data_IF_565101783682
#
_entry.id   IF_565101783682
#
_cell.length_a   1.000
_cell.length_b   1.000
_cell.length_c   1.000
_cell.angle_alpha   90.00
_cell.angle_beta   90.00
_cell.angle_gamma   90.00
#
_symmetry.space_group_name_H-M   'P 1'
#
loop_
_entity.id
_entity.type
_entity.pdbx_description
1 polymer ?
#
# COMPACT_ATOMS: atom_id res chain seq x y z
N UNK A 1 6.42 -12.91 -22.40
CA UNK A 1 6.29 -12.01 -21.34
C UNK A 1 7.59 -11.27 -21.53
N UNK A 2 7.45 -10.29 -22.84
CA UNK A 2 8.72 -10.40 -23.81
C UNK A 2 9.23 -9.13 -22.96
N UNK A 3 8.92 -8.15 -21.80
CA UNK A 3 9.58 -6.65 -21.39
C UNK A 3 10.24 -7.01 -20.29
N UNK A 4 10.59 -8.23 -19.74
CA UNK A 4 10.93 -7.81 -18.09
C UNK A 4 12.03 -7.42 -18.32
N UNK A 5 12.98 -6.17 -18.33
CA UNK A 5 14.06 -5.43 -18.28
C UNK A 5 14.03 -5.32 -16.85
N UNK A 6 15.77 -5.10 -16.36
CA UNK A 6 16.23 -4.75 -14.74
C UNK A 6 15.84 -3.68 -14.27
N UNK A 7 15.04 -2.98 -13.27
CA UNK A 7 14.92 -1.54 -12.94
C UNK A 7 16.44 -1.13 -11.92
N UNK A 8 16.81 0.32 -12.83
CA UNK A 8 17.93 0.71 -12.18
C UNK A 8 17.29 1.26 -10.95
N UNK A 9 18.49 2.11 -10.21
CA UNK A 9 18.41 2.27 -8.53
C UNK A 9 17.08 3.50 -8.79
N UNK A 10 16.62 4.46 -10.01
CA UNK A 10 15.84 5.32 -9.26
C UNK A 10 14.25 4.67 -9.91
N UNK A 11 14.28 4.09 -10.66
CA UNK A 11 12.99 2.80 -11.36
C UNK A 11 12.53 2.15 -9.96
N UNK A 12 13.58 1.54 -9.08
CA UNK A 12 13.53 0.69 -7.81
C UNK A 12 13.05 1.16 -6.46
N UNK A 13 13.27 2.90 -6.20
CA UNK A 13 12.86 3.81 -5.37
C UNK A 13 11.84 3.89 -5.65
N UNK A 14 11.45 4.25 -7.25
CA UNK A 14 9.73 4.78 -7.92
C UNK A 14 9.34 3.93 -7.75
N UNK A 15 9.44 3.03 -7.90
CA UNK A 15 8.39 1.28 -7.89
C UNK A 15 8.13 1.43 -6.50
N UNK A 16 9.23 1.22 -5.62
CA UNK A 16 8.88 0.85 -3.89
C UNK A 16 7.85 2.14 -3.53
N UNK A 17 8.41 3.25 -3.68
CA UNK A 17 7.55 4.56 -2.57
C UNK A 17 6.00 3.94 -3.00
N UNK A 18 4.97 4.09 -3.73
CA UNK A 18 4.19 3.96 -3.95
C UNK A 18 3.40 2.68 -3.64
N UNK A 19 3.87 2.06 -2.95
CA UNK A 19 3.94 0.49 -2.15
C UNK A 19 3.72 0.67 -0.56
N UNK A 20 4.24 1.67 -0.37
CA UNK A 20 4.28 2.21 1.04
C UNK A 20 3.56 3.64 1.42
N UNK A 21 3.21 4.39 0.55
CA UNK A 21 2.27 5.24 0.46
C UNK A 21 1.59 5.45 -0.55
N UNK A 22 0.58 6.97 -0.28
CA UNK A 22 -0.91 7.08 -1.00
C UNK A 22 -0.36 8.17 -2.25
N UNK A 23 0.94 8.71 -2.32
CA UNK A 23 1.99 9.59 -3.18
C UNK A 23 2.08 8.63 -3.99
N UNK A 24 2.16 9.18 -5.16
CA UNK A 24 2.80 8.64 -6.43
C UNK A 24 3.70 9.81 -7.15
N UNK A 25 4.67 9.65 -7.38
CA UNK A 25 5.76 10.47 -8.01
C UNK A 25 7.46 9.86 -7.80
N UNK A 26 8.07 10.51 -8.69
CA UNK A 26 9.40 9.68 -9.28
C UNK A 26 10.45 9.90 -7.86
N UNK A 27 11.37 9.28 -7.43
CA UNK A 27 11.95 8.86 -6.10
C UNK A 27 13.71 8.85 -7.17
N UNK A 28 14.46 10.00 -6.76
CA UNK A 28 15.60 9.96 -7.61
C UNK A 28 16.85 9.10 -6.38
N UNK A 29 17.38 8.69 -7.11
CA UNK A 29 19.06 8.02 -5.87
C UNK A 29 19.68 9.06 -5.68
N UNK A 30 19.76 9.42 -4.29
CA UNK A 30 20.22 10.26 -3.14
C UNK A 30 22.17 10.63 -3.80
N UNK A 31 22.31 11.18 -3.25
CA UNK A 31 23.53 11.47 -3.42
C UNK A 31 24.48 10.76 -2.29
N UNK A 32 24.07 11.35 -1.19
CA UNK A 32 24.25 10.34 -0.31
C UNK A 32 23.87 8.61 0.46
N UNK A 33 24.25 7.87 0.51
CA UNK A 33 23.75 6.56 0.53
C UNK A 33 22.78 6.93 2.16
N UNK A 34 21.29 6.05 2.19
CA UNK A 34 21.06 6.48 3.74
C UNK A 34 19.95 5.15 3.53
N UNK A 35 19.41 4.98 4.35
CA UNK A 35 18.40 4.35 4.89
C UNK A 35 16.83 4.30 3.79
N UNK A 36 16.32 3.02 3.25
CA UNK A 36 15.26 3.08 2.56
C UNK A 36 14.41 3.70 3.54
N UNK A 37 13.99 3.06 4.42
CA UNK A 37 12.84 3.14 5.67
C UNK A 37 12.97 5.04 5.79
N UNK A 38 14.04 5.68 5.69
CA UNK A 38 14.10 7.13 5.84
C UNK A 38 14.42 7.76 4.54
N UNK A 39 14.34 7.34 3.17
CA UNK A 39 13.82 7.67 2.41
C UNK A 39 13.03 7.90 1.19
N UNK A 40 11.92 6.30 1.81
CA UNK A 40 11.00 5.91 0.89
C UNK A 40 9.53 6.11 2.20
N UNK A 41 9.77 5.95 3.18
CA UNK A 41 8.17 6.56 4.50
C UNK A 41 8.27 7.71 4.13
N UNK A 42 7.47 8.57 3.98
CA UNK A 42 6.59 9.64 4.13
C UNK A 42 5.57 9.77 4.65
N UNK A 43 4.86 8.51 4.99
CA UNK A 43 3.33 8.55 5.91
C UNK A 43 3.48 7.93 6.99
N UNK A 44 2.87 8.04 8.16
CA UNK A 44 2.81 7.68 9.28
C UNK A 44 1.76 6.02 9.08
N UNK A 45 2.03 4.78 9.23
CA UNK A 45 2.03 3.69 9.35
C UNK A 45 0.95 3.55 10.62
N UNK A 46 -0.39 4.05 10.88
CA UNK A 46 -0.70 3.92 12.04
C UNK A 46 -1.66 2.03 12.05
N UNK A 47 -1.48 1.53 13.22
CA UNK A 47 -2.03 0.24 13.46
C UNK A 47 -3.40 -0.30 14.26
N UNK A 48 -3.34 -1.43 14.51
CA UNK A 48 -4.79 -1.38 15.84
C UNK A 48 -5.74 -1.39 14.76
N UNK A 49 -6.97 -1.34 15.71
CA UNK A 49 -8.27 -1.83 15.34
C UNK A 49 -8.97 -0.92 13.78
N UNK A 50 -8.20 0.27 13.69
CA UNK A 50 -8.28 1.13 12.77
C UNK A 50 -7.19 1.39 11.65
N UNK A 51 -6.38 0.47 10.89
CA UNK A 51 -5.56 0.35 10.52
C UNK A 51 -5.33 1.64 9.02
N UNK A 52 -4.55 2.83 9.49
CA UNK A 52 -4.20 4.13 8.37
C UNK A 52 -2.96 3.55 7.57
N UNK A 53 -2.75 4.50 6.49
CA UNK A 53 -1.42 4.76 6.11
C UNK A 53 -1.57 6.11 5.81
N UNK A 54 -1.15 7.05 6.17
CA UNK A 54 -1.58 8.93 6.84
C UNK A 54 -3.30 8.85 7.05
N UNK A 55 -3.29 9.39 6.03
CA UNK A 55 -5.44 9.33 5.75
C UNK A 55 -5.75 8.44 5.18
N UNK A 56 -5.24 7.57 4.63
CA UNK A 56 -6.34 6.44 4.12
C UNK A 56 -6.55 5.19 4.78
N UNK A 57 -7.52 4.54 4.61
CA UNK A 57 -7.91 3.65 5.92
C UNK A 57 -6.92 2.27 5.18
N UNK A 58 -6.61 1.33 5.42
CA UNK A 58 -6.19 0.18 5.35
C UNK A 58 -7.22 -0.87 5.92
N UNK A 59 -7.35 -1.91 4.60
CA UNK A 59 -8.45 -2.85 4.98
C UNK A 59 -7.52 -4.04 4.92
N UNK A 60 -7.60 -5.65 5.67
CA UNK A 60 -7.07 -6.44 5.67
C UNK A 60 -8.23 -7.12 4.76
N UNK A 61 -7.50 -8.14 3.70
CA UNK A 61 -8.67 -9.03 3.41
C UNK A 61 -7.66 -10.28 3.24
N UNK A 62 -8.50 -11.69 4.23
CA UNK A 62 -7.93 -12.66 3.80
C UNK A 62 -8.17 -13.75 3.14
N UNK A 63 -7.21 -14.47 1.98
CA UNK A 63 -7.73 -15.10 1.18
C UNK A 63 -7.66 -16.69 2.05
N UNK A 64 -8.82 -17.64 2.19
CA UNK A 64 -8.81 -18.55 3.30
C UNK A 64 -8.32 -19.78 2.30
N UNK A 65 -8.40 -19.92 0.86
CA UNK A 65 -7.56 -20.80 0.66
C UNK A 65 -7.08 -20.37 -1.20
N UNK A 66 -6.01 -20.44 -1.53
CA UNK A 66 -5.51 -20.63 -2.97
C UNK A 66 -6.74 -21.43 -3.91
N UNK A 67 -6.25 -21.00 -4.98
CA UNK A 67 -7.32 -21.71 -6.30
C UNK A 67 -6.37 -22.76 -6.36
N UNK A 68 -6.61 -23.98 -7.27
CA UNK A 68 -5.89 -24.72 -7.85
C UNK A 68 -5.42 -24.54 -9.40
N UNK A 69 -5.49 -22.99 -9.56
CA UNK A 69 -5.14 -22.53 -10.93
C UNK A 69 -4.85 -21.45 -10.56
N UNK A 70 -3.49 -20.66 -11.09
CA UNK A 70 -3.60 -19.12 -10.88
C UNK A 70 -3.50 -18.61 -12.59
N UNK A 71 -3.99 -17.86 -12.91
CA UNK A 71 -4.38 -16.88 -14.14
C UNK A 71 -3.86 -15.43 -13.82
N UNK A 72 -3.39 -14.59 -14.62
CA UNK A 72 -3.17 -13.18 -14.58
C UNK A 72 -4.46 -12.58 -14.18
N UNK A 73 -4.79 -12.00 -13.16
CA UNK A 73 -5.56 -11.01 -12.98
C UNK A 73 -6.90 -11.56 -11.78
N UNK A 74 -6.79 -12.54 -11.79
CA UNK A 74 -7.03 -13.39 -10.67
C UNK A 74 -7.58 -12.77 -9.52
N UNK A 75 -7.13 -11.87 -8.54
CA UNK A 75 -7.43 -11.25 -8.26
C UNK A 75 -7.93 -9.58 -8.36
N UNK A 76 -7.98 -9.05 -9.37
CA UNK A 76 -7.97 -7.93 -10.63
C UNK A 76 -10.24 -7.68 -9.65
N UNK A 77 -10.69 -8.65 -9.44
CA UNK A 77 -11.89 -8.25 -9.05
C UNK A 77 -11.95 -7.94 -7.82
N UNK A 78 -11.23 -8.31 -6.71
CA UNK A 78 -11.15 -8.17 -5.19
C UNK A 78 -10.77 -6.26 -5.41
N UNK A 79 -9.78 -5.95 -6.32
CA UNK A 79 -9.57 -4.42 -6.63
C UNK A 79 -11.26 -3.34 -6.88
N UNK A 80 -12.02 -3.97 -7.10
CA UNK A 80 -13.33 -3.51 -7.51
C UNK A 80 -14.25 -3.65 -6.01
N UNK A 81 -13.88 -3.94 -5.04
CA UNK A 81 -14.63 -4.52 -4.26
C UNK A 81 -14.87 -3.00 -2.87
N UNK A 82 -15.90 -2.30 -3.31
CA UNK A 82 -16.11 -1.09 -2.62
C UNK A 82 -17.00 -1.68 -1.28
N UNK A 83 -15.90 -1.71 -0.58
CA UNK A 83 -16.61 -1.47 0.95
C UNK A 83 -16.13 -0.33 1.82
N UNK A 84 -17.20 0.30 2.18
CA UNK A 84 -17.64 1.47 2.96
C UNK A 84 -17.26 1.06 4.40
N UNK A 85 -15.89 1.66 4.88
CA UNK A 85 -15.14 1.62 6.60
C UNK A 85 -17.20 2.99 7.70
N UNK A 86 -18.21 2.13 8.14
CA UNK A 86 -18.46 3.30 9.12
C UNK A 86 -17.76 3.36 9.96
N UNK A 87 -17.20 4.66 10.49
CA UNK A 87 -16.36 4.97 11.45
C UNK A 87 -18.02 4.52 12.85
N UNK A 88 -17.68 3.78 13.58
CA UNK A 88 -18.93 3.82 15.08
C UNK A 88 -18.42 4.56 15.97
N UNK A 89 -18.29 5.88 15.67
CA UNK A 89 -18.44 6.87 16.75
C UNK A 89 -19.01 6.15 18.29
N UNK A 90 -17.97 5.90 18.95
CA UNK A 90 -18.22 5.74 20.72
C UNK A 90 -18.45 6.84 21.40
N UNK A 91 -19.01 7.94 20.83
CA UNK A 91 -19.27 9.25 21.13
C UNK A 91 -20.37 9.74 21.65
N UNK A 92 -21.92 9.24 21.25
CA UNK A 92 -22.54 9.75 22.37
C UNK A 92 -23.23 9.86 23.24
N UNK A 93 -22.23 9.84 24.62
CA UNK A 93 -22.24 9.83 25.84
C UNK A 93 -21.86 10.64 26.17
N UNK A 94 -22.01 11.94 26.11
CA UNK A 94 -21.72 13.54 27.01
C UNK A 94 -22.73 14.42 26.85
N UNK A 95 -24.27 14.70 27.41
CA UNK A 95 -25.02 16.02 27.93
C UNK A 95 -25.12 16.48 26.34
#
# INVERSE_FOLDING_TARGET
MPECGWLDGEATLTYLHPTISTKQHRVRVPEIPMYLDALLADQPLTGGLGPMLGEAHIRVLTVVGFPSATTPGILDDLNRLTFPISLVDPGHHAR
#
